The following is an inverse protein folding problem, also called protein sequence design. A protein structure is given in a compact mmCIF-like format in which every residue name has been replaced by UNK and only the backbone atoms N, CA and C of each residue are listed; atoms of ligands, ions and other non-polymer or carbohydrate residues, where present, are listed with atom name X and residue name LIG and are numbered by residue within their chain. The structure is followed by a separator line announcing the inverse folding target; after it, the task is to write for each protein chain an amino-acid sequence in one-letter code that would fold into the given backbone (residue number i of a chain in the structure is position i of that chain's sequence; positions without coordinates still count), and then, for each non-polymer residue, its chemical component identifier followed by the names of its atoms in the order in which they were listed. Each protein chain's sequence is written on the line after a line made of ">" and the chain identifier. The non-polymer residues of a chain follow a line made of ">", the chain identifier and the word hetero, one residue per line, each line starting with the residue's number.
data_IF_273663389058
#
_entry.id   IF_273663389058
#
_cell.length_a   1.000
_cell.length_b   1.000
_cell.length_c   1.000
_cell.angle_alpha   90.00
_cell.angle_beta   90.00
_cell.angle_gamma   90.00
#
_symmetry.space_group_name_H-M   'P 1'
#
loop_
_entity.id
_entity.type
_entity.pdbx_description
1 polymer ?
#
# COMPACT_ATOMS: atom_id res chain seq x y z
N UNK A 1 41.39 20.49 -13.51
CA UNK A 1 40.79 19.04 -12.52
C UNK A 1 40.39 19.49 -11.35
N UNK A 2 39.59 20.81 -11.24
CA UNK A 2 39.11 21.41 -9.92
C UNK A 2 37.55 21.15 -9.84
N UNK A 3 37.18 21.28 -11.21
CA UNK A 3 35.72 21.91 -11.21
C UNK A 3 34.99 20.38 -11.48
N UNK A 4 35.21 19.33 -11.98
CA UNK A 4 34.94 18.12 -12.63
C UNK A 4 34.40 17.60 -11.17
N UNK A 5 34.86 17.47 -10.09
CA UNK A 5 34.55 17.54 -8.76
C UNK A 5 33.14 18.01 -7.96
N UNK A 6 33.15 19.29 -8.52
CA UNK A 6 32.49 19.97 -7.83
C UNK A 6 30.88 19.77 -8.55
N UNK A 7 31.12 18.89 -10.32
CA UNK A 7 29.83 18.87 -10.53
C UNK A 7 29.14 17.84 -10.52
N UNK A 8 30.46 16.61 -10.14
CA UNK A 8 29.65 15.71 -9.41
C UNK A 8 29.05 15.27 -7.96
N UNK A 9 29.34 16.15 -7.86
CA UNK A 9 28.75 16.64 -5.99
C UNK A 9 27.37 17.56 -6.61
N UNK A 10 26.84 17.73 -7.40
CA UNK A 10 25.49 18.41 -7.54
C UNK A 10 24.84 17.47 -8.39
N UNK A 11 25.36 16.97 -8.91
CA UNK A 11 24.44 15.96 -9.96
C UNK A 11 24.02 14.93 -8.80
N UNK A 12 24.64 14.62 -7.46
CA UNK A 12 24.61 13.83 -6.57
C UNK A 12 23.40 14.12 -5.95
N UNK A 13 23.20 15.76 -5.59
CA UNK A 13 22.37 16.02 -4.56
C UNK A 13 20.73 16.17 -5.61
N UNK A 14 21.04 16.87 -6.95
CA UNK A 14 19.89 17.14 -7.43
C UNK A 14 19.08 15.46 -7.34
N UNK A 15 19.99 14.62 -7.95
CA UNK A 15 19.46 13.21 -8.41
C UNK A 15 19.11 12.46 -6.78
N UNK A 16 19.32 12.56 -5.24
CA UNK A 16 19.20 12.25 -4.29
C UNK A 16 17.76 13.17 -3.73
N UNK A 17 17.54 14.51 -4.33
CA UNK A 17 16.15 15.36 -4.17
C UNK A 17 15.22 14.59 -5.02
N UNK A 18 15.39 14.36 -6.39
CA UNK A 18 14.57 13.69 -7.60
C UNK A 18 13.56 12.41 -6.73
N UNK A 19 14.60 11.57 -6.43
CA UNK A 19 14.71 10.42 -5.81
C UNK A 19 13.44 10.37 -4.29
N UNK A 20 13.78 11.17 -3.48
CA UNK A 20 12.70 11.58 -1.86
C UNK A 20 11.74 11.47 -2.65
N UNK A 21 11.58 12.95 -3.54
CA UNK A 21 10.10 12.95 -3.73
C UNK A 21 9.03 12.61 -4.51
N UNK A 22 9.69 11.46 -5.23
CA UNK A 22 8.70 10.41 -5.65
C UNK A 22 8.43 9.50 -4.82
N UNK A 23 8.98 9.08 -3.83
CA UNK A 23 8.84 8.23 -2.96
C UNK A 23 7.70 8.69 -2.04
N UNK A 24 7.46 10.17 -1.58
CA UNK A 24 6.45 10.86 -0.46
C UNK A 24 5.50 10.91 -1.71
N UNK A 25 5.25 11.51 -2.83
CA UNK A 25 4.45 11.59 -3.94
C UNK A 25 3.50 9.62 -3.73
N UNK A 26 4.15 8.94 -3.59
CA UNK A 26 3.61 7.33 -3.78
C UNK A 26 2.95 7.40 -2.19
N UNK A 27 3.91 7.10 -1.16
CA UNK A 27 3.34 6.79 -0.04
C UNK A 27 2.18 7.64 -0.04
N UNK A 28 1.82 9.10 -0.06
CA UNK A 28 1.03 10.03 -0.01
C UNK A 28 -0.55 9.51 -0.50
N UNK A 29 -0.48 8.56 -1.66
CA UNK A 29 -1.35 8.07 -2.59
C UNK A 29 -1.62 6.86 -1.77
N UNK A 30 -1.01 6.19 -1.35
CA UNK A 30 -1.12 5.21 -0.06
C UNK A 30 -1.83 4.99 0.83
N UNK A 31 -1.53 5.97 2.09
CA UNK A 31 -1.70 6.63 3.20
C UNK A 31 -3.03 7.20 2.60
N UNK A 32 -4.66 6.42 2.74
CA UNK A 32 -5.49 6.30 2.32
C UNK A 32 -6.41 5.26 2.98
N UNK A 33 -7.89 5.71 2.47
CA UNK A 33 -8.66 4.17 2.76
C UNK A 33 -9.08 3.40 1.42
N UNK A 34 -9.26 2.24 1.57
CA UNK A 34 -9.41 1.50 0.40
C UNK A 34 -10.50 0.68 0.90
N UNK A 35 -11.31 0.34 -0.18
CA UNK A 35 -12.70 -0.41 0.25
C UNK A 35 -12.17 -1.58 -1.16
N UNK A 36 -11.88 -2.99 -0.40
CA UNK A 36 -11.84 -4.06 -0.85
C UNK A 36 -12.90 -4.58 -1.79
N UNK A 37 -12.50 -4.87 -3.56
CA UNK A 37 -13.59 -5.39 -4.18
C UNK A 37 -13.47 -6.63 -4.03
N UNK A 38 -14.51 -7.30 -4.12
CA UNK A 38 -14.78 -8.91 -4.52
C UNK A 38 -15.37 -8.93 -6.12
N UNK A 39 -14.81 -9.35 -6.86
CA UNK A 39 -15.15 -9.30 -8.11
C UNK A 39 -16.51 -10.91 -8.34
N UNK A 40 -16.20 -11.62 -7.46
CA UNK A 40 -17.11 -12.50 -7.20
C UNK A 40 -18.56 -12.85 -6.41
N UNK A 41 -18.64 -11.82 -5.91
CA UNK A 41 -19.88 -11.78 -4.97
C UNK A 41 -21.03 -11.11 -5.52
N UNK A 42 -21.94 -12.08 -5.60
CA UNK A 42 -23.71 -11.31 -5.58
C UNK A 42 -24.18 -10.56 -5.27
N UNK A 43 -24.70 -9.23 -6.08
CA UNK A 43 -25.03 -8.01 -5.26
C UNK A 43 -25.78 -8.06 -4.72
N UNK A 44 -26.21 -8.89 -4.03
CA UNK A 44 -27.16 -9.11 -2.57
C UNK A 44 -26.21 -9.34 -1.11
N UNK A 45 -24.74 -8.79 -1.07
CA UNK A 45 -24.01 -8.94 -0.65
C UNK A 45 -23.61 -7.28 -0.27
N UNK A 46 -23.87 -7.24 1.23
CA UNK A 46 -23.87 -5.87 1.57
C UNK A 46 -22.68 -5.75 2.60
N UNK A 47 -21.98 -6.94 2.89
CA UNK A 47 -20.86 -6.36 3.68
C UNK A 47 -19.39 -6.11 2.87
N UNK A 48 -18.52 -5.39 3.32
CA UNK A 48 -17.37 -4.55 2.88
C UNK A 48 -16.27 -4.59 3.93
N UNK A 49 -15.09 -4.93 3.09
CA UNK A 49 -13.68 -5.06 4.01
C UNK A 49 -13.04 -3.49 3.33
N UNK A 50 -12.63 -2.89 4.82
CA UNK A 50 -11.60 -1.78 4.52
C UNK A 50 -10.47 -1.77 5.05
N UNK A 51 -9.40 -1.37 4.32
CA UNK A 51 -7.96 -0.93 4.60
C UNK A 51 -7.89 0.30 4.72
N UNK A 52 -7.48 0.84 6.63
CA UNK A 52 -7.67 2.32 6.26
C UNK A 52 -5.63 2.49 6.40
N UNK A 53 -4.92 3.38 5.32
CA UNK A 53 -3.54 3.52 5.78
C UNK A 53 -3.53 4.50 6.73
N UNK A 54 -3.03 4.40 7.92
CA UNK A 54 -2.46 5.59 8.56
C UNK A 54 -1.54 6.36 9.24
N UNK A 55 -0.14 6.95 9.10
CA UNK A 55 0.91 7.07 9.68
C UNK A 55 1.89 5.87 9.24
N UNK A 56 2.02 5.24 10.37
CA UNK A 56 2.59 3.65 10.16
C UNK A 56 1.67 2.45 9.93
N UNK A 57 0.68 2.39 10.80
CA UNK A 57 -0.40 1.76 10.84
C UNK A 57 -1.25 1.03 9.69
N UNK A 58 -1.80 0.10 9.47
CA UNK A 58 -2.91 -0.21 8.52
C UNK A 58 -4.21 -1.15 9.16
N UNK A 59 -5.65 -0.39 9.09
CA UNK A 59 -6.22 -1.06 9.63
C UNK A 59 -7.28 -1.69 8.85
N UNK A 60 -7.38 -2.94 9.12
CA UNK A 60 -8.44 -3.77 7.99
C UNK A 60 -9.46 -4.60 9.15
N UNK A 61 -10.70 -3.51 8.57
CA UNK A 61 -11.70 -3.65 8.85
C UNK A 61 -13.27 -3.98 8.34
N UNK A 62 -14.61 -4.96 8.27
CA UNK A 62 -15.15 -5.34 7.89
C UNK A 62 -16.38 -4.90 8.54
N UNK A 63 -17.45 -4.36 7.78
CA UNK A 63 -18.46 -4.09 8.04
C UNK A 63 -19.70 -5.20 7.64
N UNK A 64 -19.75 -5.92 8.80
CA UNK A 64 -21.11 -7.21 8.53
C UNK A 64 -22.29 -6.90 7.67
N UNK A 65 -22.96 -7.94 7.28
CA UNK A 65 -23.83 -7.47 6.60
C UNK A 65 -25.39 -7.22 6.93
N UNK A 66 -25.75 -6.31 7.39
CA UNK A 66 -26.88 -5.51 7.80
C UNK A 66 -26.72 -4.75 8.87
N UNK A 67 -25.27 -4.86 9.22
CA UNK A 67 -24.46 -4.00 10.66
C UNK A 67 -24.35 -2.57 9.91
N UNK A 68 -24.10 -2.06 11.20
CA UNK A 68 -24.01 -0.35 10.80
C UNK A 68 -22.10 -0.03 11.52
N UNK A 69 -21.71 -0.92 12.28
CA UNK A 69 -20.76 -1.00 13.02
C UNK A 69 -19.46 -1.57 11.80
N UNK A 70 -18.42 -1.01 12.08
CA UNK A 70 -17.04 -2.09 11.83
C UNK A 70 -16.31 -2.73 12.77
N UNK A 71 -16.12 -4.05 12.34
CA UNK A 71 -15.25 -5.28 13.42
C UNK A 71 -14.03 -5.13 12.42
N UNK A 72 -12.90 -4.86 13.73
CA UNK A 72 -11.55 -5.26 13.04
C UNK A 72 -11.08 -6.60 12.81
N UNK A 73 -10.72 -6.67 11.57
CA UNK A 73 -9.93 -8.32 10.66
C UNK A 73 -8.55 -7.93 11.42
N UNK A 74 -8.27 -6.80 11.58
CA UNK A 74 -6.64 -7.06 11.14
C UNK A 74 -6.16 -5.39 12.01
N UNK A 75 -4.58 -5.37 12.54
CA UNK A 75 -4.04 -4.06 12.08
C UNK A 75 -2.82 -4.95 12.17
N UNK A 76 -1.80 -3.83 11.45
CA UNK A 76 -0.71 -3.88 11.08
C UNK A 76 0.55 -2.77 11.06
N UNK A 77 1.64 -3.07 11.47
CA UNK A 77 2.59 -1.79 11.06
C UNK A 77 3.13 -2.02 9.50
N UNK A 78 2.75 -0.78 8.71
CA UNK A 78 3.38 -1.10 7.87
C UNK A 78 4.37 0.35 7.25
N UNK A 79 5.01 0.00 6.20
CA UNK A 79 6.13 0.85 5.71
C UNK A 79 6.13 0.96 3.93
N UNK A 80 6.03 1.56 3.63
CA UNK A 80 6.03 2.13 1.82
C UNK A 80 7.89 2.49 1.05
N UNK A 81 8.30 1.34 0.45
CA UNK A 81 9.79 1.39 -0.53
C UNK A 81 8.86 1.40 -1.63
N UNK A 82 9.31 3.15 -2.48
CA UNK A 82 9.14 3.39 -3.31
C UNK A 82 10.15 3.19 -4.40
N UNK A 83 10.33 2.37 -5.26
CA UNK A 83 11.71 2.50 -6.19
C UNK A 83 11.22 3.38 -7.40
N UNK A 84 12.18 3.36 -8.59
CA UNK A 84 12.05 3.54 -9.81
C UNK A 84 11.03 2.58 -10.67
N UNK A 85 11.71 1.22 -10.08
CA UNK A 85 10.43 0.29 -11.19
C UNK A 85 9.64 -0.35 -10.26
N UNK A 86 9.87 -0.80 -8.91
CA UNK A 86 8.71 -1.62 -8.02
C UNK A 86 8.01 -0.56 -6.76
N UNK A 87 7.26 -0.39 -5.97
CA UNK A 87 6.40 -0.03 -4.87
C UNK A 87 5.98 -1.50 -4.36
N UNK A 88 6.49 -1.11 -3.17
CA UNK A 88 6.56 -2.17 -2.08
C UNK A 88 5.74 -1.43 -0.73
N UNK A 89 4.55 -2.39 -0.21
CA UNK A 89 4.04 -2.40 0.98
C UNK A 89 4.78 -3.49 1.90
N UNK A 90 5.76 -3.04 2.90
CA UNK A 90 6.09 -3.88 4.04
C UNK A 90 4.79 -3.88 5.04
N UNK A 91 4.17 -5.37 5.34
CA UNK A 91 3.53 -5.56 6.36
C UNK A 91 4.03 -6.42 7.23
N UNK A 92 3.88 -5.66 8.55
CA UNK A 92 4.72 -6.55 9.60
C UNK A 92 4.15 -6.47 11.36
N UNK A 93 4.33 -7.32 12.48
CA UNK A 93 3.43 -7.22 13.49
C UNK A 93 2.32 -7.15 13.27
N UNK A 94 1.17 -7.55 12.00
CA UNK A 94 -0.35 -7.83 12.37
C UNK A 94 -0.79 -8.88 12.91
N UNK A 95 -1.70 -8.87 13.51
CA UNK A 95 -2.49 -9.32 14.58
C UNK A 95 -3.22 -10.55 13.67
N UNK A 96 -3.27 -10.66 12.07
CA UNK A 96 -3.18 -12.06 11.69
C UNK A 96 -1.92 -12.46 10.67
N UNK A 97 -0.92 -13.32 10.81
CA UNK A 97 -0.18 -13.17 10.57
C UNK A 97 0.09 -13.40 8.72
N UNK A 98 -1.49 -13.91 8.10
CA UNK A 98 -1.45 -14.00 6.64
C UNK A 98 -0.79 -12.54 6.03
N UNK A 99 -0.97 -11.47 6.78
CA UNK A 99 -1.21 -9.94 6.02
C UNK A 99 0.42 -10.10 6.13
N UNK A 100 0.67 -10.53 6.84
CA UNK A 100 2.87 -10.16 6.81
C UNK A 100 3.15 -10.20 5.25
N UNK A 101 4.35 -9.30 5.81
CA UNK A 101 5.61 -9.40 4.33
C UNK A 101 5.52 -8.53 3.46
N UNK A 102 5.64 -8.48 2.08
CA UNK A 102 6.01 -7.81 1.49
C UNK A 102 4.83 -7.59 -0.13
N UNK A 103 4.41 -6.87 -0.27
CA UNK A 103 3.10 -6.32 -0.72
C UNK A 103 3.74 -5.67 -2.38
N UNK A 104 3.82 -6.21 -3.23
CA UNK A 104 3.86 -5.46 -4.57
C UNK A 104 2.72 -4.35 -4.82
N UNK A 105 3.16 -3.34 -5.02
CA UNK A 105 1.98 -2.32 -5.88
C UNK A 105 1.82 -2.25 -7.11
N UNK A 106 1.09 -3.18 -7.91
CA UNK A 106 1.05 -3.04 -9.30
C UNK A 106 0.34 -1.97 -9.80
N UNK A 107 -0.62 -1.43 -9.17
CA UNK A 107 -1.28 0.13 -9.53
C UNK A 107 -1.83 0.18 -8.16
N UNK A 108 -1.17 2.19 -8.36
CA UNK A 108 -2.27 2.89 -7.30
C UNK A 108 -2.03 4.30 -7.77
N UNK A 109 -3.72 4.80 -8.10
CA UNK A 109 -3.92 6.43 -8.91
C UNK A 109 -5.49 6.29 -7.58
N UNK A 110 -6.18 7.63 -7.91
CA UNK A 110 -7.34 8.15 -7.38
C UNK A 110 -8.20 7.31 -7.23
N UNK A 111 -8.11 6.53 -7.80
CA UNK A 111 -9.42 5.72 -7.89
C UNK A 111 -9.49 4.12 -7.61
N UNK A 112 -8.11 3.34 -7.89
CA UNK A 112 -7.88 2.03 -7.55
C UNK A 112 -6.77 1.86 -6.98
N UNK A 113 -6.22 0.82 -6.15
CA UNK A 113 -5.32 0.60 -5.41
C UNK A 113 -5.18 -1.12 -5.97
N UNK A 114 -4.14 -1.78 -6.59
CA UNK A 114 -4.06 -2.95 -6.59
C UNK A 114 -2.55 -3.62 -5.71
N UNK A 115 -3.00 -4.97 -5.34
CA UNK A 115 -1.29 -5.23 -4.41
C UNK A 115 -1.07 -6.48 -4.40
N UNK A 116 -0.04 -7.64 -4.60
CA UNK A 116 0.02 -8.44 -4.59
C UNK A 116 1.45 -9.29 -3.29
N UNK A 117 1.04 -10.00 -2.65
CA UNK A 117 1.51 -10.80 -2.18
C UNK A 117 2.29 -12.03 -2.85
N UNK A 118 3.38 -12.21 -2.57
CA UNK A 118 4.29 -13.83 -2.99
C UNK A 118 4.92 -14.04 -1.69
N UNK A 119 3.97 -15.29 -1.08
CA UNK A 119 4.54 -16.05 -0.54
C UNK A 119 5.32 -17.56 -1.28
N UNK A 120 5.72 -18.68 -0.54
CA UNK A 120 6.73 -19.57 -1.39
C UNK A 120 5.06 -20.29 -1.59
N UNK A 121 5.00 -20.36 -2.95
CA UNK A 121 3.87 -21.54 -3.54
C UNK A 121 2.60 -20.77 -3.61
N UNK A 122 2.40 -19.64 -2.75
CA UNK A 122 0.97 -18.83 -2.60
C UNK A 122 1.51 -17.62 -3.01
N UNK A 123 -0.16 -16.99 -3.53
CA UNK A 123 -0.13 -15.57 -4.15
C UNK A 123 -1.19 -14.82 -3.49
N UNK A 124 -1.38 -14.31 -2.47
CA UNK A 124 -2.15 -12.76 -2.27
C UNK A 124 -2.37 -11.87 -3.08
N UNK A 125 -3.90 -11.41 -3.86
CA UNK A 125 -4.16 -10.47 -4.84
C UNK A 125 -5.24 -9.97 -4.35
N UNK A 126 -5.28 -8.20 -4.78
CA UNK A 126 -5.79 -7.90 -3.53
C UNK A 126 -6.25 -6.66 -4.59
N UNK A 127 -7.70 -5.94 -4.76
CA UNK A 127 -7.53 -5.00 -5.40
C UNK A 127 -9.07 -4.63 -4.80
N UNK A 128 -8.61 -3.26 -4.67
CA UNK A 128 -9.48 -1.88 -3.95
C UNK A 128 -9.78 -1.11 -4.78
N UNK A 129 -10.91 -0.09 -4.58
CA UNK A 129 -11.16 0.86 -4.82
C UNK A 129 -11.05 2.15 -3.42
N UNK A 130 -11.43 3.54 -3.86
CA UNK A 130 -10.98 4.25 -3.21
C UNK A 130 -12.46 4.66 -2.65
N UNK A 131 -12.42 4.69 -1.50
CA UNK A 131 -14.35 5.50 -0.35
C UNK A 131 -13.59 6.73 -0.25
#
# INVERSE_FOLDING_TARGET
>A
MKYLNSFVVFALIIAGIAFSSCTKMKKDKIDETWRLIRVDQDSTISWFELWEFQGEMVYMTIRPTGGTTLDTIATAEYSVKAGASKTIITMQQSTYPIYNGDWEVLTVNKEMMVILNRTDGEFIYREFIKE
#
